data_IF_428500476386
#
_entry.id   IF_428500476386
#
_cell.length_a   1.000
_cell.length_b   1.000
_cell.length_c   1.000
_cell.angle_alpha   90.00
_cell.angle_beta   90.00
_cell.angle_gamma   90.00
#
_symmetry.space_group_name_H-M   'P 1'
#
loop_
_entity.id
_entity.type
_entity.pdbx_description
1 polymer ?
#
# COMPACT_ATOMS: atom_id res chain seq x y z
N UNK A 1 -7.08 -15.86 -11.55
CA UNK A 1 -7.26 -14.39 -12.10
C UNK A 1 -5.32 -14.02 -11.92
N UNK A 2 -5.55 -12.73 -12.91
CA UNK A 2 -4.51 -12.65 -12.55
C UNK A 2 -4.21 -11.45 -11.09
N UNK A 3 -2.98 -10.90 -10.29
CA UNK A 3 -3.28 -11.33 -8.90
C UNK A 3 -3.27 -9.51 -8.89
N UNK A 4 -2.45 -8.57 -9.61
CA UNK A 4 -2.59 -7.10 -9.95
C UNK A 4 -2.34 -6.65 -11.11
N UNK A 5 -2.81 -5.37 -11.65
CA UNK A 5 -1.91 -4.45 -12.97
C UNK A 5 -0.72 -3.72 -12.06
N UNK A 6 0.22 -3.90 -12.74
CA UNK A 6 1.96 -3.26 -12.07
C UNK A 6 1.64 -1.87 -12.50
N UNK A 7 2.05 -1.22 -12.09
CA UNK A 7 2.35 0.11 -12.05
C UNK A 7 3.65 0.17 -11.43
N UNK A 8 4.47 1.39 -11.83
CA UNK A 8 5.90 1.68 -11.65
C UNK A 8 5.86 1.34 -10.32
N UNK A 9 6.86 1.27 -9.81
CA UNK A 9 7.73 0.72 -8.16
C UNK A 9 7.96 2.17 -7.39
N UNK A 10 7.40 2.47 -6.23
CA UNK A 10 7.29 3.75 -5.23
C UNK A 10 7.73 3.48 -3.85
N UNK A 11 8.50 4.60 -3.63
CA UNK A 11 8.74 4.51 -1.63
C UNK A 11 8.94 6.41 -1.60
N UNK A 12 7.96 6.00 -0.60
CA UNK A 12 8.26 6.98 0.56
C UNK A 12 8.47 7.37 1.77
N UNK A 13 10.02 8.16 2.25
CA UNK A 13 10.51 8.11 2.84
C UNK A 13 10.31 9.23 3.40
N UNK A 14 9.34 9.13 5.41
CA UNK A 14 9.24 10.63 6.22
C UNK A 14 10.10 10.08 7.45
N UNK A 15 11.31 10.94 7.48
CA UNK A 15 11.82 11.25 8.59
C UNK A 15 11.63 12.58 9.47
N UNK A 16 11.45 12.58 10.79
CA UNK A 16 12.04 13.52 11.81
C UNK A 16 13.14 13.38 12.75
N UNK A 17 13.75 14.00 13.43
CA UNK A 17 13.98 14.56 14.97
C UNK A 17 15.81 13.80 14.10
N UNK A 18 16.60 12.82 14.36
CA UNK A 18 17.87 12.69 14.38
C UNK A 18 18.13 11.25 13.09
N UNK A 19 18.41 11.65 12.41
CA UNK A 19 18.53 10.85 11.37
C UNK A 19 19.95 11.13 10.10
N UNK A 20 20.08 9.92 9.16
CA UNK A 20 21.26 10.02 9.11
C UNK A 20 21.50 10.34 7.30
N UNK A 21 21.70 11.78 7.30
CA UNK A 21 20.98 12.24 5.54
C UNK A 21 21.62 11.00 4.60
N UNK A 22 22.87 10.55 4.89
CA UNK A 22 23.21 9.51 3.61
C UNK A 22 22.52 8.35 3.45
N UNK A 23 21.85 7.81 4.69
CA UNK A 23 21.18 6.84 4.85
C UNK A 23 19.62 6.99 4.16
N UNK A 24 19.27 8.09 4.60
CA UNK A 24 17.94 8.07 3.52
C UNK A 24 18.02 8.65 2.59
N UNK A 25 19.28 9.37 1.68
CA UNK A 25 19.50 9.38 0.83
C UNK A 25 19.72 7.81 0.35
N UNK A 26 20.13 7.08 0.58
CA UNK A 26 20.43 5.40 -0.02
C UNK A 26 19.20 4.94 -0.18
N UNK A 27 18.28 5.15 0.71
CA UNK A 27 16.99 4.36 0.85
C UNK A 27 15.85 5.07 -0.78
N UNK A 28 16.27 6.65 -0.87
CA UNK A 28 15.47 7.07 -1.90
C UNK A 28 15.74 6.39 -3.38
N UNK A 29 17.50 6.04 -3.46
CA UNK A 29 17.87 5.66 -4.52
C UNK A 29 18.37 4.30 -4.47
N UNK A 30 18.11 3.52 -3.76
CA UNK A 30 17.56 1.98 -3.61
C UNK A 30 16.23 1.84 -4.65
N UNK A 31 15.31 2.65 -4.44
CA UNK A 31 14.11 2.50 -5.51
C UNK A 31 14.30 3.28 -6.53
N UNK A 32 14.92 4.10 -6.69
CA UNK A 32 15.02 4.93 -7.97
C UNK A 32 15.95 4.23 -8.92
N UNK A 33 17.01 3.52 -8.57
CA UNK A 33 17.56 2.55 -9.38
C UNK A 33 17.19 1.30 -10.46
N UNK A 34 15.37 1.21 -9.78
CA UNK A 34 14.78 -0.18 -9.95
C UNK A 34 14.54 0.35 -11.51
N UNK A 35 14.27 1.36 -11.54
CA UNK A 35 13.67 1.61 -13.23
C UNK A 35 13.39 3.59 -13.64
N UNK A 36 13.37 3.98 -14.63
CA UNK A 36 13.36 5.45 -15.12
C UNK A 36 12.18 5.91 -14.40
N UNK A 37 11.06 5.15 -14.27
CA UNK A 37 9.93 5.54 -14.29
C UNK A 37 9.68 4.94 -12.77
N UNK A 38 10.47 4.57 -11.61
CA UNK A 38 10.04 4.76 -10.39
C UNK A 38 10.07 5.96 -9.79
N UNK A 39 9.10 5.57 -8.60
CA UNK A 39 9.35 7.04 -7.88
C UNK A 39 10.00 6.92 -6.55
N UNK A 40 10.59 8.20 -6.33
CA UNK A 40 11.07 7.86 -4.41
C UNK A 40 10.50 9.52 -4.02
N UNK A 41 9.95 9.36 -2.95
CA UNK A 41 9.77 10.72 -2.41
C UNK A 41 10.16 10.73 -1.08
N UNK A 42 10.92 12.06 -0.62
CA UNK A 42 11.05 12.55 0.66
C UNK A 42 10.39 13.37 1.57
N UNK A 43 9.99 12.99 2.79
CA UNK A 43 9.06 14.12 3.39
C UNK A 43 9.45 14.35 4.85
N UNK A 44 9.48 15.27 5.17
CA UNK A 44 10.24 16.04 6.38
C UNK A 44 9.66 17.07 7.09
N UNK A 45 9.79 17.62 8.42
CA UNK A 45 8.82 18.89 8.50
C UNK A 45 10.08 19.85 9.07
N UNK A 46 11.61 18.99 8.54
CA UNK A 46 13.14 19.73 9.43
C UNK A 46 13.51 20.03 7.71
N UNK A 47 13.52 21.11 7.72
CA UNK A 47 14.77 21.82 6.34
C UNK A 47 15.60 21.97 6.08
N UNK A 48 16.51 21.59 7.29
CA UNK A 48 18.01 21.30 7.68
C UNK A 48 18.12 20.13 6.70
N UNK A 49 17.41 18.83 7.52
CA UNK A 49 17.33 17.34 7.11
C UNK A 49 17.26 17.20 5.61
N UNK A 50 16.25 18.02 5.01
CA UNK A 50 15.96 17.64 3.83
C UNK A 50 16.54 18.30 2.63
N UNK A 51 17.54 19.39 3.27
CA UNK A 51 18.39 20.07 2.39
C UNK A 51 20.14 18.98 2.45
N UNK A 52 20.34 18.22 3.41
CA UNK A 52 21.30 17.54 3.79
C UNK A 52 20.93 16.12 3.05
N UNK A 53 19.67 15.91 2.84
CA UNK A 53 19.47 14.38 1.83
C UNK A 53 19.42 15.04 0.41
N UNK A 54 19.05 15.78 -0.55
CA UNK A 54 19.09 16.76 -1.12
C UNK A 54 20.83 16.36 -2.03
N UNK A 55 21.57 17.09 -1.22
CA UNK A 55 23.01 17.02 -1.17
C UNK A 55 23.32 15.66 -1.20
N UNK A 56 22.96 14.87 -0.20
CA UNK A 56 23.50 13.52 -0.33
C UNK A 56 23.19 12.05 -1.73
N UNK A 57 21.92 12.64 -1.67
CA UNK A 57 21.36 11.87 -2.94
C UNK A 57 22.53 12.31 -4.40
N UNK A 58 22.99 13.46 -4.54
CA UNK A 58 23.88 14.12 -5.50
C UNK A 58 25.15 13.47 -5.60
N UNK A 59 25.73 13.44 -4.04
CA UNK A 59 27.33 12.67 -4.02
C UNK A 59 27.49 11.43 -4.05
N UNK A 60 26.53 10.73 -3.95
CA UNK A 60 25.71 9.44 -4.43
C UNK A 60 25.34 8.66 -5.64
N UNK A 61 25.35 9.85 -6.22
CA UNK A 61 24.63 9.72 -7.68
C UNK A 61 26.15 9.73 -8.61
N UNK A 62 27.27 10.72 -8.22
CA UNK A 62 28.03 10.73 -8.25
C UNK A 62 28.92 9.16 -8.71
N UNK A 63 28.81 7.97 -8.03
CA UNK A 63 29.32 7.31 -7.64
C UNK A 63 28.70 5.70 -7.59
N UNK A 64 27.13 6.15 -8.01
CA UNK A 64 26.77 4.27 -8.09
C UNK A 64 26.22 4.25 -9.37
N UNK A 65 26.71 3.08 -9.29
CA UNK A 65 26.66 1.97 -10.87
C UNK A 65 25.69 2.54 -11.57
N UNK A 66 24.22 2.15 -11.24
CA UNK A 66 23.29 2.39 -11.79
C UNK A 66 22.89 4.21 -12.08
N UNK A 67 23.56 4.92 -11.84
CA UNK A 67 23.39 6.51 -11.46
C UNK A 67 22.48 7.10 -12.82
N UNK A 68 22.80 7.03 -13.68
CA UNK A 68 21.93 7.48 -15.03
C UNK A 68 20.31 7.15 -15.13
N UNK A 69 20.12 5.82 -14.45
CA UNK A 69 18.55 5.41 -14.15
C UNK A 69 18.52 6.20 -13.11
N UNK A 70 18.48 6.40 -12.11
CA UNK A 70 18.57 7.07 -11.16
C UNK A 70 18.48 8.16 -10.86
N UNK A 71 18.85 8.91 -11.45
CA UNK A 71 19.04 10.36 -11.98
C UNK A 71 17.72 10.18 -12.96
N UNK A 72 17.55 9.99 -13.84
CA UNK A 72 16.42 10.03 -14.53
C UNK A 72 14.77 9.86 -13.66
N UNK A 73 15.05 8.72 -13.08
CA UNK A 73 13.80 8.27 -11.68
C UNK A 73 13.93 10.03 -11.03
N UNK A 74 14.41 10.30 -10.34
CA UNK A 74 14.20 11.17 -9.66
C UNK A 74 13.91 12.56 -10.19
N UNK A 75 14.73 12.42 -11.42
CA UNK A 75 14.02 14.37 -12.33
C UNK A 75 12.59 14.15 -12.79
N UNK A 76 12.10 13.16 -13.17
CA UNK A 76 10.79 12.48 -13.27
C UNK A 76 9.72 12.72 -13.02
N UNK A 77 10.08 12.06 -11.38
CA UNK A 77 8.92 11.43 -10.51
C UNK A 77 9.52 11.61 -9.31
N UNK A 78 10.52 12.14 -8.66
CA UNK A 78 11.07 11.84 -7.48
C UNK A 78 10.63 13.60 -6.84
N UNK A 79 11.05 13.45 -5.47
CA UNK A 79 10.06 15.12 -4.91
C UNK A 79 11.05 14.73 -3.73
N UNK A 80 11.35 16.31 -3.01
CA UNK A 80 11.85 16.53 -2.03
C UNK A 80 10.12 17.55 -1.21
N UNK A 81 9.88 16.82 -0.21
CA UNK A 81 8.36 17.91 0.21
C UNK A 81 9.27 18.35 1.93
N UNK A 82 8.52 19.56 2.25
CA UNK A 82 8.77 20.18 3.22
C UNK A 82 7.74 20.15 3.65
N UNK A 83 7.18 19.46 5.05
CA UNK A 83 5.57 19.24 5.56
C UNK A 83 5.93 20.71 6.95
N UNK A 84 4.26 21.26 7.31
CA UNK A 84 4.45 21.95 8.18
C UNK A 84 4.72 21.11 9.70
N UNK A 85 4.23 19.82 9.73
CA UNK A 85 4.41 18.68 10.88
C UNK A 85 3.67 17.77 10.64
N UNK A 86 3.71 16.93 11.31
CA UNK A 86 3.28 14.89 11.28
C UNK A 86 1.91 14.81 11.11
N UNK A 87 1.29 15.66 11.15
CA UNK A 87 -0.64 15.29 10.43
C UNK A 87 -0.31 15.54 9.38
N UNK A 88 -0.08 16.59 8.69
CA UNK A 88 0.16 16.64 7.40
C UNK A 88 1.38 16.10 6.79
N UNK A 89 2.05 15.91 7.10
CA UNK A 89 3.01 14.29 6.24
C UNK A 89 2.05 13.20 6.30
N UNK A 90 0.95 12.88 7.37
CA UNK A 90 0.20 11.45 7.59
C UNK A 90 -0.97 12.04 6.17
N UNK A 91 -1.31 13.16 6.13
CA UNK A 91 -2.16 13.12 5.19
C UNK A 91 -1.70 13.30 4.17
N UNK A 92 -0.98 13.74 3.90
CA UNK A 92 -0.39 13.19 2.25
C UNK A 92 0.23 12.06 2.50
N UNK A 93 0.78 11.41 2.75
CA UNK A 93 0.95 9.77 2.77
C UNK A 93 0.09 9.30 2.20
N UNK A 94 -1.41 9.47 3.03
CA UNK A 94 -2.45 8.69 2.74
C UNK A 94 -3.14 8.77 1.82
N UNK A 95 -2.70 10.54 0.78
CA UNK A 95 -2.99 10.72 -0.39
C UNK A 95 -1.67 10.18 -1.24
N UNK A 96 -0.89 10.14 -1.24
CA UNK A 96 0.23 9.33 -2.15
C UNK A 96 -0.62 7.34 -2.02
N UNK A 97 -1.18 6.78 -0.94
CA UNK A 97 -0.57 5.68 -1.04
C UNK A 97 0.66 4.87 -1.04
N UNK A 98 1.85 4.67 -0.70
CA UNK A 98 2.73 4.46 -1.39
C UNK A 98 2.42 3.40 -1.73
N UNK A 99 3.47 2.44 -2.55
CA UNK A 99 3.60 0.70 -2.70
C UNK A 99 4.82 0.07 -1.14
N UNK A 100 6.25 1.22 -0.93
CA UNK A 100 6.68 1.46 0.22
C UNK A 100 6.60 2.52 0.90
N UNK A 101 6.69 2.17 2.49
CA UNK A 101 6.56 3.50 3.28
C UNK A 101 7.24 3.41 4.45
N UNK A 102 8.56 4.05 4.52
CA UNK A 102 9.66 4.26 5.74
C UNK A 102 9.05 5.30 6.36
N UNK A 103 9.11 4.69 7.82
CA UNK A 103 8.67 6.16 9.32
C UNK A 103 10.02 5.74 9.76
N UNK A 104 11.01 7.06 9.61
CA UNK A 104 12.21 7.11 10.37
C UNK A 104 12.29 8.08 11.44
N UNK A 105 11.69 7.60 12.26
CA UNK A 105 11.50 8.75 13.49
C UNK A 105 11.38 7.42 14.96
N UNK A 106 11.62 8.05 16.03
CA UNK A 106 11.45 7.29 17.47
C UNK A 106 9.84 6.81 17.68
N UNK A 107 9.01 7.53 17.23
CA UNK A 107 7.68 7.26 17.84
C UNK A 107 7.03 6.23 16.23
N UNK A 108 7.66 5.63 15.90
CA UNK A 108 7.37 5.21 14.24
C UNK A 108 6.20 4.33 14.30
N UNK A 109 5.75 3.56 15.60
CA UNK A 109 4.22 2.88 15.51
C UNK A 109 2.90 3.70 16.03
N UNK A 110 3.06 4.87 16.97
CA UNK A 110 2.39 5.58 17.10
C UNK A 110 2.04 6.64 15.48
N UNK A 111 3.11 6.69 14.89
CA UNK A 111 2.71 7.64 13.67
C UNK A 111 1.82 6.04 12.46
N UNK A 112 2.32 4.95 12.59
CA UNK A 112 1.70 4.22 11.96
C UNK A 112 0.25 4.28 11.97
N UNK A 113 -0.15 4.29 13.14
CA UNK A 113 -1.93 4.60 13.40
C UNK A 113 -2.45 5.10 12.61
N UNK A 114 -2.15 6.67 12.13
CA UNK A 114 -2.20 7.00 11.23
C UNK A 114 -2.23 7.07 9.34
N UNK A 115 -1.68 5.95 9.51
CA UNK A 115 -1.68 5.21 8.71
C UNK A 115 -2.65 4.31 8.16
N UNK A 116 -3.17 4.95 7.08
CA UNK A 116 -4.72 4.25 6.30
C UNK A 116 -4.21 3.34 4.93
N UNK A 117 -3.20 3.78 4.19
CA UNK A 117 -2.79 3.42 2.78
C UNK A 117 -1.27 3.22 2.54
N UNK A 118 -0.56 2.51 2.56
CA UNK A 118 0.56 1.36 2.06
C UNK A 118 0.90 0.04 1.71
N UNK A 119 1.51 -0.25 1.14
CA UNK A 119 1.83 -1.75 0.73
C UNK A 119 2.70 -2.28 1.93
N UNK A 120 3.71 -1.76 2.24
CA UNK A 120 4.27 -2.19 3.35
C UNK A 120 4.81 -1.15 4.17
N UNK A 121 4.70 -1.39 5.51
CA UNK A 121 5.40 0.05 6.38
C UNK A 121 6.51 -0.53 7.04
N UNK A 122 7.45 0.31 7.05
CA UNK A 122 9.25 -0.33 7.63
C UNK A 122 8.87 1.40 8.70
N UNK A 123 9.33 0.90 10.01
CA UNK A 123 9.50 1.46 10.92
C UNK A 123 10.96 1.33 11.76
N UNK A 124 11.27 2.83 11.54
CA UNK A 124 12.27 3.39 12.55
C UNK A 124 13.77 3.53 11.60
N UNK A 125 14.39 3.90 12.19
CA UNK A 125 15.73 4.17 11.49
C UNK A 125 16.86 3.05 11.20
N UNK A 126 16.47 1.79 11.70
CA UNK A 126 17.32 0.72 10.99
C UNK A 126 16.61 -0.37 9.93
N UNK A 127 15.65 0.34 9.54
CA UNK A 127 14.62 -0.67 8.16
C UNK A 127 14.61 -0.31 6.69
N UNK A 128 15.88 -0.01 6.32
CA UNK A 128 15.58 -0.02 5.13
C UNK A 128 14.44 -0.62 4.14
N UNK A 129 14.00 -0.24 2.76
CA UNK A 129 13.03 -1.45 2.57
C UNK A 129 13.53 -2.63 2.04
N UNK A 130 15.03 -2.51 1.67
CA UNK A 130 16.23 -4.06 1.00
C UNK A 130 15.12 -4.94 2.32
N UNK A 131 15.47 -4.54 3.50
CA UNK A 131 15.65 -5.92 4.87
C UNK A 131 14.03 -6.26 4.33
N UNK A 132 13.02 -5.84 3.59
CA UNK A 132 11.38 -6.07 3.73
C UNK A 132 11.68 -7.13 1.93
N UNK A 133 12.53 -6.54 0.92
CA UNK A 133 12.63 -6.94 -0.27
C UNK A 133 13.64 -8.24 -0.32
N UNK A 134 14.42 -8.67 0.79
CA UNK A 134 15.35 -10.07 0.75
C UNK A 134 14.80 -11.04 2.13
N UNK A 135 14.79 -10.19 3.26
CA UNK A 135 14.80 -11.02 4.69
C UNK A 135 14.17 -11.03 5.67
N UNK A 136 13.10 -9.94 5.50
CA UNK A 136 12.42 -9.87 6.69
C UNK A 136 11.34 -10.92 6.84
N UNK A 137 10.73 -11.60 5.89
CA UNK A 137 9.72 -12.40 5.52
C UNK A 137 8.61 -11.71 5.06
N UNK A 138 7.95 -10.70 5.07
CA UNK A 138 6.65 -9.88 4.33
C UNK A 138 7.17 -10.61 2.37
N UNK A 139 6.23 -9.93 1.78
CA UNK A 139 6.30 -10.40 0.60
C UNK A 139 6.53 -8.52 -0.06
N UNK A 140 7.31 -8.81 -1.23
CA UNK A 140 8.05 -7.61 -2.27
C UNK A 140 7.07 -7.25 -3.39
N UNK A 141 5.48 -8.35 -3.64
CA UNK A 141 4.74 -7.82 -4.47
C UNK A 141 4.01 -7.52 -4.08
N UNK A 142 4.22 -5.68 -3.95
CA UNK A 142 3.27 -4.67 -3.19
C UNK A 142 2.42 -3.69 -4.69
N UNK A 143 0.91 -3.24 -4.24
CA UNK A 143 0.36 -2.67 -4.75
C UNK A 143 0.87 -1.04 -5.27
N UNK A 144 1.35 -1.13 -6.11
CA UNK A 144 2.20 0.33 -6.66
C UNK A 144 0.68 1.12 -7.40
N UNK A 145 1.20 2.50 -7.76
CA UNK A 145 0.16 3.58 -8.21
C UNK A 145 -0.76 3.93 -7.29
N UNK A 146 -0.43 4.12 -6.02
CA UNK A 146 -1.96 4.33 -5.11
C UNK A 146 -2.75 3.40 -5.08
N UNK A 147 -2.46 2.09 -5.61
CA UNK A 147 -3.37 0.67 -5.68
C UNK A 147 -3.29 0.28 -4.44
N UNK A 148 -2.64 0.63 -3.50
CA UNK A 148 -2.79 0.20 -1.76
C UNK A 148 -3.91 0.81 -1.35
N UNK A 149 -4.60 1.49 -1.75
CA UNK A 149 -6.23 2.33 -1.15
C UNK A 149 -7.00 0.91 -1.34
N UNK A 150 -7.09 -0.18 -1.87
CA UNK A 150 -7.73 -1.04 -2.54
C UNK A 150 -7.26 -2.66 -2.51
N UNK A 151 -5.91 -2.44 -2.71
CA UNK A 151 -5.43 -3.67 -3.24
C UNK A 151 -4.29 -4.08 -1.83
N UNK A 152 -3.65 -5.67 -1.32
CA UNK A 152 -3.10 -6.13 -0.52
C UNK A 152 -1.84 -6.29 -1.27
N UNK A 153 -0.71 -6.42 -0.43
CA UNK A 153 0.21 -7.20 -0.41
C UNK A 153 -0.19 -8.59 -1.25
N UNK A 154 0.77 -9.04 -2.12
CA UNK A 154 0.74 -10.39 -2.53
C UNK A 154 0.74 -11.90 -1.18
N UNK A 155 0.07 -12.79 -1.10
CA UNK A 155 0.18 -13.50 0.20
C UNK A 155 -0.88 -14.60 -0.52
N UNK A 156 -0.51 -15.83 0.81
CA UNK A 156 -1.53 -16.95 0.53
C UNK A 156 -2.76 -16.30 0.58
N UNK A 157 -3.56 -15.65 0.52
CA UNK A 157 -5.11 -15.49 0.07
C UNK A 157 -4.95 -15.34 -1.12
N UNK A 158 -4.05 -14.52 -1.75
CA UNK A 158 -4.25 -14.50 -3.38
C UNK A 158 -4.13 -15.51 -4.28
N UNK A 159 -3.75 -17.33 -3.13
CA UNK A 159 -3.57 -18.33 -4.13
C UNK A 159 -5.16 -19.12 -3.76
N UNK A 160 -5.71 -18.86 -2.83
CA UNK A 160 -6.79 -19.42 -2.12
C UNK A 160 -8.23 -19.09 -2.75
N UNK A 161 -9.03 -19.92 -2.92
CA UNK A 161 -10.58 -20.27 -3.38
C UNK A 161 -11.26 -20.02 -2.43
N UNK A 162 -12.48 -18.90 -2.21
CA UNK A 162 -13.63 -19.46 -1.03
C UNK A 162 -15.04 -19.54 -1.78
N UNK A 163 -15.59 -20.71 -0.85
CA UNK A 163 -16.74 -20.95 -1.93
C UNK A 163 -17.83 -20.92 -0.52
N UNK A 164 -18.89 -20.38 -0.72
CA UNK A 164 -19.81 -20.50 0.78
C UNK A 164 -20.61 -21.75 0.53
N UNK A 165 -20.71 -22.10 1.53
CA UNK A 165 -21.73 -23.80 1.60
C UNK A 165 -23.04 -22.86 2.20
N UNK A 166 -24.22 -23.45 1.76
CA UNK A 166 -25.63 -22.99 2.25
C UNK A 166 -26.13 -24.27 2.25
N UNK A 167 -26.68 -24.86 3.43
CA UNK A 167 -27.66 -25.83 3.79
C UNK A 167 -28.51 -25.03 4.51
N UNK A 168 -30.19 -25.46 4.21
CA UNK A 168 -31.32 -24.92 5.37
C UNK A 168 -31.36 -26.46 5.69
N UNK A 169 -32.39 -26.40 6.69
CA UNK A 169 -33.12 -27.84 7.18
C UNK A 169 -34.39 -27.26 6.34
N UNK A 170 -35.18 -28.51 6.70
CA UNK A 170 -36.74 -28.72 6.53
C UNK A 170 -37.47 -27.39 7.21
N UNK A 171 -37.39 -27.05 8.23
CA UNK A 171 -37.76 -25.92 9.19
C UNK A 171 -37.08 -24.55 8.94
N UNK A 172 -35.95 -24.80 9.19
CA UNK A 172 -35.06 -23.47 8.87
C UNK A 172 -35.63 -22.53 7.52
N UNK A 173 -35.59 -23.42 6.16
CA UNK A 173 -35.98 -22.88 5.15
C UNK A 173 -37.43 -22.09 5.24
N UNK A 174 -38.15 -22.61 5.74
CA UNK A 174 -39.62 -21.61 5.76
C UNK A 174 -39.53 -20.82 6.01
N UNK A 175 -38.71 -20.13 7.00
CA UNK A 175 -38.79 -18.20 7.12
C UNK A 175 -37.85 -18.09 5.83
N UNK A 176 -36.76 -18.44 6.01
CA UNK A 176 -35.99 -17.97 4.85
C UNK A 176 -36.77 -17.62 3.39
N UNK A 177 -37.04 -18.56 3.22
CA UNK A 177 -37.90 -18.89 1.73
C UNK A 177 -39.74 -17.73 1.33
N UNK A 178 -39.91 -17.68 2.55
CA UNK A 178 -40.78 -16.74 2.69
C UNK A 178 -40.34 -15.01 2.26
N UNK A 179 -39.39 -15.19 3.15
CA UNK A 179 -38.42 -13.79 3.03
C UNK A 179 -37.97 -13.12 1.47
N UNK A 180 -37.28 -14.54 0.74
CA UNK A 180 -36.73 -14.64 -0.45
C UNK A 180 -37.81 -14.56 -1.57
N UNK A 181 -39.51 -15.00 -1.15
CA UNK A 181 -40.46 -14.69 -2.19
C UNK A 181 -40.77 -13.69 -2.68
N UNK A 182 -41.19 -12.59 -1.09
CA UNK A 182 -41.35 -11.20 -0.79
C UNK A 182 -40.58 -10.49 -1.94
N UNK A 183 -39.05 -10.82 -1.65
CA UNK A 183 -37.91 -9.70 -2.02
C UNK A 183 -37.88 -10.10 -3.68
N UNK A 184 -38.24 -11.28 -4.36
CA UNK A 184 -37.90 -11.78 -5.66
C UNK A 184 -39.42 -11.11 -6.44
N UNK A 185 -40.61 -11.32 -5.53
CA UNK A 185 -41.93 -10.35 -6.21
C UNK A 185 -41.49 -8.88 -6.75
N UNK A 186 -40.59 -8.16 -5.61
CA UNK A 186 -40.55 -7.04 -5.46
C UNK A 186 -39.43 -6.81 -7.31
N UNK A 187 -38.65 -7.32 -6.96
CA UNK A 187 -37.54 -7.80 -8.34
C UNK A 187 -38.49 -7.93 -9.65
N UNK A 188 -39.77 -8.77 -10.11
CA UNK A 188 -39.87 -9.08 -10.96
C UNK A 188 -39.67 -10.29 -11.49
N UNK A 189 -38.90 -11.19 -10.10
CA UNK A 189 -38.07 -12.37 -10.59
C UNK A 189 -39.34 -13.82 -10.55
N UNK A 190 -40.23 -13.81 -11.12
CA UNK A 190 -41.23 -14.99 -10.78
C UNK A 190 -40.90 -15.92 -10.36
N UNK A 191 -40.11 -16.98 -11.40
CA UNK A 191 -39.26 -18.33 -11.28
C UNK A 191 -38.56 -18.28 -9.95
N UNK A 192 -38.22 -17.16 -9.56
CA UNK A 192 -37.28 -17.13 -7.66
C UNK A 192 -38.48 -16.86 -7.00
N UNK A 193 -39.30 -16.48 -7.00
CA UNK A 193 -40.48 -16.34 -6.23
C UNK A 193 -41.27 -17.70 -5.61
N UNK A 194 -41.68 -18.24 -7.28
CA UNK A 194 -42.00 -19.14 -6.67
C UNK A 194 -40.95 -20.98 -6.46
N UNK A 195 -39.96 -20.71 -7.10
CA UNK A 195 -38.52 -21.59 -6.16
C UNK A 195 -38.50 -21.47 -4.78
N UNK A 196 -38.84 -20.25 -4.27
CA UNK A 196 -38.84 -20.01 -2.65
C UNK A 196 -39.88 -20.58 -1.98
N UNK A 197 -41.07 -20.08 -2.51
CA UNK A 197 -42.59 -20.55 -2.14
C UNK A 197 -42.49 -21.98 -1.97
N UNK A 198 -42.53 -22.85 -3.15
CA UNK A 198 -42.63 -24.49 -2.94
C UNK A 198 -41.96 -24.66 -1.45
N UNK A 199 -40.83 -24.29 -0.93
CA UNK A 199 -39.86 -24.72 0.51
C UNK A 199 -40.72 -24.41 1.67
N UNK A 200 -41.46 -23.19 1.72
CA UNK A 200 -42.54 -22.94 2.80
C UNK A 200 -43.93 -23.22 3.13
N UNK A 201 -44.43 -23.46 1.33
CA UNK A 201 -46.12 -23.71 1.10
C UNK A 201 -45.97 -25.43 1.08
N UNK A 202 -45.09 -26.21 1.44
CA UNK A 202 -45.03 -27.42 1.07
C UNK A 202 -45.21 -27.95 2.59
#
# INVERSE_FOLDING_TARGET
GIDMIAGPSEILVYAEGQNNAEWLAMDLLSQAEHDTVAQAIFITPDEQLLNAVEQAIEMHLATLPKAEIARTSIANRGALVLVKDRQEASDLINQVAPEHLMLCLDDAEAMSDSIRHAGAIFMGRYTPEAIGDYCAGPNHVLPTSGTARFSSPLGVYDFQKRSSLIMCSQEGVKTLAKTADILAQQENLDAHAQSARYRYQS
#
